data_IF_322743388901
#
_entry.id   IF_322743388901
#
_cell.length_a   1.000
_cell.length_b   1.000
_cell.length_c   1.000
_cell.angle_alpha   90.00
_cell.angle_beta   90.00
_cell.angle_gamma   90.00
#
_symmetry.space_group_name_H-M   'P 1'
#
loop_
_entity.id
_entity.type
_entity.pdbx_description
1 polymer ?
#
# COMPACT_ATOMS: atom_id res chain seq x y z
N UNK A 1 27.18 17.29 40.81
CA UNK A 1 27.76 15.74 41.21
C UNK A 1 28.71 15.55 40.28
N UNK A 2 30.29 15.47 40.35
CA UNK A 2 30.80 14.68 39.00
C UNK A 2 30.48 13.63 38.54
N UNK A 3 30.33 13.36 37.17
CA UNK A 3 29.48 12.34 36.38
C UNK A 3 30.81 11.12 36.37
N UNK A 4 30.48 10.14 36.44
CA UNK A 4 31.29 9.12 36.51
C UNK A 4 30.95 7.50 35.94
N UNK A 5 31.66 6.60 35.71
CA UNK A 5 31.66 5.36 34.36
C UNK A 5 32.31 4.33 35.48
N UNK A 6 31.43 3.29 35.86
CA UNK A 6 32.17 2.07 35.77
C UNK A 6 32.15 0.77 34.99
N UNK A 7 33.56 0.73 34.96
CA UNK A 7 33.50 -0.61 34.35
C UNK A 7 33.93 -0.98 34.94
N UNK A 8 33.90 -2.81 34.51
CA UNK A 8 34.18 -3.96 35.18
C UNK A 8 35.23 -3.62 37.11
N UNK A 9 34.15 -2.83 37.43
CA UNK A 9 34.47 -2.82 39.03
C UNK A 9 35.43 -1.42 39.17
N UNK A 10 36.36 -0.76 38.18
CA UNK A 10 36.90 0.58 38.45
C UNK A 10 35.77 1.80 37.89
N UNK A 11 35.88 2.63 38.73
CA UNK A 11 34.91 3.73 38.59
C UNK A 11 36.03 5.00 37.92
N UNK A 12 35.67 5.65 36.92
CA UNK A 12 36.43 6.77 36.25
C UNK A 12 35.84 7.90 36.11
N UNK A 13 36.21 9.12 37.14
CA UNK A 13 35.35 10.58 36.63
C UNK A 13 35.56 10.72 35.28
N UNK A 14 34.63 11.55 34.76
CA UNK A 14 34.38 12.29 33.31
C UNK A 14 33.92 13.19 33.90
N UNK A 15 34.70 13.95 33.15
CA UNK A 15 34.89 16.09 33.14
C UNK A 15 33.85 16.30 32.60
N UNK A 16 32.80 17.32 32.98
CA UNK A 16 32.08 18.03 32.54
C UNK A 16 30.66 16.88 32.46
N UNK A 17 30.47 16.01 32.23
CA UNK A 17 28.75 15.11 32.18
C UNK A 17 29.40 14.72 31.55
N UNK A 18 30.27 14.58 30.33
CA UNK A 18 30.22 13.42 28.84
C UNK A 18 31.41 12.54 29.29
N UNK A 19 30.94 11.64 27.91
CA UNK A 19 31.67 10.68 27.45
C UNK A 19 32.06 11.00 26.41
N UNK A 20 33.89 11.08 26.25
CA UNK A 20 33.89 11.47 25.13
C UNK A 20 34.02 11.01 23.94
N UNK A 21 34.12 11.56 22.65
CA UNK A 21 34.23 10.63 21.45
C UNK A 21 35.40 9.45 21.90
N UNK A 22 35.19 8.76 20.92
CA UNK A 22 36.17 7.47 21.13
C UNK A 22 36.31 7.11 22.33
N UNK A 23 35.84 7.47 23.73
CA UNK A 23 36.69 7.29 24.79
C UNK A 23 37.17 5.56 24.97
N UNK A 24 36.24 4.75 24.79
CA UNK A 24 36.19 3.39 24.98
C UNK A 24 36.09 2.82 23.60
N UNK A 25 36.68 3.24 22.40
CA UNK A 25 36.31 2.59 21.03
C UNK A 25 37.33 1.64 21.00
N UNK A 26 36.57 0.52 20.56
CA UNK A 26 37.48 -1.00 20.17
C UNK A 26 37.81 -1.07 21.77
N UNK A 27 37.54 -1.01 22.98
CA UNK A 27 37.65 -1.71 24.35
C UNK A 27 37.07 -3.22 24.69
N UNK A 28 37.66 -3.94 23.95
CA UNK A 28 37.43 -5.27 24.16
C UNK A 28 36.96 -5.88 25.86
N UNK A 29 37.74 -5.09 26.47
CA UNK A 29 37.34 -5.53 27.92
C UNK A 29 36.09 -4.97 28.69
N UNK A 30 35.99 -3.87 28.22
CA UNK A 30 34.27 -3.78 28.75
C UNK A 30 33.50 -4.73 28.46
N UNK A 31 33.34 -4.85 29.79
CA UNK A 31 31.68 -5.84 30.32
C UNK A 31 30.99 -5.38 30.39
N UNK A 32 30.72 -4.42 31.53
CA UNK A 32 29.66 -3.64 31.72
C UNK A 32 29.99 -2.46 32.31
N UNK A 33 28.75 -1.03 31.49
CA UNK A 33 28.89 0.25 32.30
C UNK A 33 28.02 0.31 32.86
N UNK A 34 27.99 0.97 33.79
CA UNK A 34 27.06 1.77 34.87
C UNK A 34 27.36 3.54 34.48
N UNK A 35 26.42 4.21 34.58
CA UNK A 35 26.79 6.14 34.88
C UNK A 35 26.31 6.76 35.36
N UNK A 36 26.53 7.46 35.99
CA UNK A 36 25.77 8.57 36.86
C UNK A 36 25.53 10.44 36.39
N UNK A 37 24.98 10.89 36.49
CA UNK A 37 25.72 12.40 36.00
C UNK A 37 25.66 12.40 34.67
N UNK A 38 25.56 11.75 33.51
CA UNK A 38 26.19 12.13 32.42
C UNK A 38 25.10 12.67 31.27
N UNK A 39 25.60 13.85 30.68
CA UNK A 39 24.88 14.73 30.09
C UNK A 39 24.12 14.00 28.60
N UNK A 40 25.89 13.14 27.97
CA UNK A 40 25.39 12.70 26.42
C UNK A 40 26.52 12.25 26.25
N UNK A 41 26.77 11.07 25.48
CA UNK A 41 27.07 9.83 24.97
C UNK A 41 28.06 10.49 23.52
N UNK A 42 29.23 10.33 23.47
CA UNK A 42 30.21 10.96 22.40
C UNK A 42 30.28 10.43 21.39
N UNK A 43 30.67 10.34 20.20
CA UNK A 43 30.35 10.16 18.51
C UNK A 43 31.80 8.45 19.06
N UNK A 44 31.05 7.65 18.92
CA UNK A 44 31.81 6.02 18.99
C UNK A 44 32.10 5.64 20.23
N UNK A 45 31.79 6.56 21.21
CA UNK A 45 32.10 6.04 22.48
C UNK A 45 32.17 4.89 23.13
N UNK A 46 31.70 4.26 22.64
CA UNK A 46 31.98 2.63 22.92
C UNK A 46 31.79 1.55 22.16
N UNK A 47 31.91 2.10 20.46
CA UNK A 47 31.87 1.11 19.29
C UNK A 47 32.74 0.41 19.23
N UNK A 48 32.18 -0.56 18.83
CA UNK A 48 32.58 -2.21 18.91
C UNK A 48 33.58 -2.98 20.49
N UNK A 49 33.22 -2.44 21.33
CA UNK A 49 33.15 -3.06 22.56
C UNK A 49 32.46 -4.47 22.73
N UNK A 50 32.64 -5.61 21.62
CA UNK A 50 32.38 -6.34 21.85
C UNK A 50 31.50 -7.45 22.66
N UNK A 51 32.72 -7.02 23.87
CA UNK A 51 32.59 -7.71 25.43
C UNK A 51 31.21 -7.73 26.08
N UNK A 52 30.80 -5.88 25.67
CA UNK A 52 29.93 -5.03 26.34
C UNK A 52 28.45 -5.61 26.59
N UNK A 53 27.88 -6.28 27.90
CA UNK A 53 26.80 -7.41 27.88
C UNK A 53 25.86 -6.22 28.41
N UNK A 54 26.15 -5.39 29.42
CA UNK A 54 25.15 -4.52 30.18
C UNK A 54 25.34 -2.87 29.96
N UNK A 55 24.32 -1.94 29.56
CA UNK A 55 24.82 -0.53 29.85
C UNK A 55 23.88 0.04 30.70
N UNK A 56 23.45 0.20 31.78
CA UNK A 56 22.83 1.45 33.00
C UNK A 56 23.51 3.00 32.84
N UNK A 57 22.40 3.42 31.94
CA UNK A 57 22.94 5.07 32.46
C UNK A 57 21.85 5.79 33.33
N UNK A 58 22.10 6.64 34.74
CA UNK A 58 20.91 6.72 35.46
C UNK A 58 21.56 8.57 35.25
N UNK A 59 20.08 8.80 35.10
CA UNK A 59 19.64 10.22 34.78
C UNK A 59 20.52 11.57 34.35
N UNK A 60 19.84 12.61 34.06
CA UNK A 60 19.70 13.66 33.17
C UNK A 60 20.53 13.25 31.30
N UNK A 61 20.58 12.25 31.31
CA UNK A 61 21.34 11.75 30.09
C UNK A 61 20.04 12.46 28.90
N UNK A 62 20.54 13.43 28.14
CA UNK A 62 19.28 13.59 27.24
C UNK A 62 19.70 13.46 25.28
N UNK A 63 21.13 13.17 25.47
CA UNK A 63 21.51 12.36 24.12
C UNK A 63 22.82 10.99 23.89
N UNK A 64 22.75 10.44 23.17
CA UNK A 64 23.82 9.54 22.48
C UNK A 64 24.12 9.04 21.16
N UNK A 65 25.38 9.65 21.44
CA UNK A 65 26.39 10.45 19.47
C UNK A 65 26.24 9.22 18.52
N UNK A 66 26.30 9.27 17.47
CA UNK A 66 26.08 8.64 16.04
C UNK A 66 26.81 7.37 16.32
N UNK A 67 27.26 6.16 16.23
CA UNK A 67 27.88 4.83 16.69
C UNK A 67 27.94 4.30 17.67
N UNK A 68 27.70 5.23 18.34
CA UNK A 68 27.82 4.81 20.55
C UNK A 68 28.10 3.50 20.44
N UNK A 69 27.40 2.59 20.04
CA UNK A 69 27.49 1.62 20.89
C UNK A 69 27.37 -0.13 19.36
N UNK A 70 27.63 0.73 18.33
CA UNK A 70 27.76 0.33 16.93
C UNK A 70 28.38 -1.66 17.37
N UNK A 71 27.81 -2.34 17.21
CA UNK A 71 28.39 -3.82 16.68
C UNK A 71 28.75 -3.89 18.07
N UNK A 72 28.47 -3.92 19.46
CA UNK A 72 28.72 -4.43 20.35
C UNK A 72 27.68 -5.67 20.17
N UNK A 73 27.84 -6.56 19.64
CA UNK A 73 27.38 -7.67 19.12
C UNK A 73 26.45 -8.69 21.05
N UNK A 74 27.54 -8.69 21.98
CA UNK A 74 26.90 -8.92 23.08
C UNK A 74 25.95 -8.51 24.23
N UNK A 75 25.18 -7.09 23.82
CA UNK A 75 24.66 -6.25 24.19
C UNK A 75 23.79 -6.45 24.70
N UNK A 76 23.21 -7.14 25.60
CA UNK A 76 21.48 -7.82 25.79
C UNK A 76 20.98 -6.81 26.71
N UNK A 77 21.29 -5.75 27.37
CA UNK A 77 20.12 -5.08 28.31
C UNK A 77 20.82 -3.47 28.38
N UNK A 78 20.30 -2.44 27.70
CA UNK A 78 20.33 -1.11 27.79
C UNK A 78 19.24 -0.36 28.97
N UNK A 79 19.92 0.41 29.65
CA UNK A 79 18.76 0.79 30.66
C UNK A 79 18.89 2.60 30.39
N UNK A 80 18.34 3.16 30.06
CA UNK A 80 18.17 4.86 29.81
C UNK A 80 17.44 5.50 30.55
N UNK A 81 17.73 6.98 31.30
CA UNK A 81 16.90 7.74 31.47
C UNK A 81 15.55 7.77 30.73
N UNK A 82 14.57 8.81 31.34
CA UNK A 82 13.61 9.21 30.66
C UNK A 82 13.69 10.29 30.13
N UNK A 83 14.99 10.84 30.42
CA UNK A 83 15.21 12.29 29.76
C UNK A 83 15.64 12.28 28.18
N UNK A 84 16.43 11.07 27.94
CA UNK A 84 17.10 11.11 26.60
C UNK A 84 16.13 11.34 25.28
N UNK A 85 16.40 12.35 24.89
CA UNK A 85 15.56 12.82 23.48
C UNK A 85 15.96 12.59 22.50
N UNK A 86 17.28 12.31 22.19
CA UNK A 86 17.87 12.34 20.81
C UNK A 86 18.91 10.64 20.62
N UNK A 87 18.19 9.58 20.01
CA UNK A 87 19.55 9.09 19.65
C UNK A 87 19.78 8.86 18.52
N UNK A 88 21.31 9.62 18.07
CA UNK A 88 22.17 9.50 16.60
C UNK A 88 22.06 8.35 15.62
N UNK A 89 22.50 8.45 14.43
CA UNK A 89 22.72 7.40 13.50
C UNK A 89 23.59 6.26 13.75
N UNK A 90 22.86 5.15 13.90
CA UNK A 90 23.72 4.17 14.05
C UNK A 90 24.22 3.78 15.51
N UNK A 91 23.64 4.37 16.42
CA UNK A 91 24.10 4.25 17.68
C UNK A 91 24.06 3.05 18.10
N UNK A 92 23.10 2.03 18.04
CA UNK A 92 22.96 0.70 18.12
C UNK A 92 22.79 -0.13 17.65
N UNK A 93 23.53 0.26 16.12
CA UNK A 93 23.81 -0.55 14.78
C UNK A 93 24.35 -2.00 14.90
N UNK A 94 23.48 -3.02 14.35
CA UNK A 94 24.16 -4.54 15.21
C UNK A 94 24.12 -4.90 16.48
N UNK A 95 23.07 -4.79 17.35
CA UNK A 95 23.11 -5.65 18.24
C UNK A 95 21.88 -6.69 18.47
N UNK A 96 22.10 -7.62 17.79
CA UNK A 96 21.64 -8.69 17.47
C UNK A 96 21.44 -9.67 18.91
N UNK A 97 22.27 -9.30 20.30
CA UNK A 97 22.26 -9.80 21.13
C UNK A 97 20.76 -8.39 22.42
N UNK A 98 20.39 -7.55 21.38
CA UNK A 98 19.88 -6.68 22.35
C UNK A 98 18.24 -6.83 22.49
N UNK A 99 17.61 -7.61 23.86
CA UNK A 99 16.58 -8.18 24.12
C UNK A 99 15.37 -7.34 25.15
N UNK A 100 16.42 -6.72 26.06
CA UNK A 100 15.82 -5.55 27.41
C UNK A 100 16.37 -3.88 26.71
N UNK A 101 15.29 -3.03 25.71
CA UNK A 101 15.71 -1.99 25.85
C UNK A 101 14.09 -1.25 26.27
N UNK A 102 14.53 -0.33 26.89
CA UNK A 102 13.15 0.43 27.24
C UNK A 102 13.10 1.43 26.85
N UNK A 103 12.38 2.33 25.54
CA UNK A 103 12.32 3.45 24.87
C UNK A 103 12.08 4.20 25.62
N UNK A 104 12.59 5.38 26.35
CA UNK A 104 12.89 6.85 26.97
C UNK A 104 11.75 7.78 26.39
N UNK A 105 10.76 8.01 26.91
CA UNK A 105 9.38 8.65 27.10
C UNK A 105 9.39 10.06 26.52
N UNK A 106 10.72 11.14 26.50
CA UNK A 106 11.34 12.08 26.09
C UNK A 106 11.98 11.83 24.53
N UNK A 107 11.72 10.44 24.36
CA UNK A 107 12.52 10.56 22.93
C UNK A 107 11.91 11.23 21.72
N UNK A 108 12.11 12.13 21.12
CA UNK A 108 12.05 12.57 20.17
C UNK A 108 12.95 12.49 18.73
N UNK A 109 13.72 11.59 18.78
CA UNK A 109 14.51 11.51 17.17
C UNK A 109 15.47 10.30 17.64
N UNK A 110 15.03 9.63 16.85
CA UNK A 110 15.86 8.37 16.34
C UNK A 110 16.77 8.34 14.91
N UNK A 111 17.91 8.04 14.94
CA UNK A 111 18.37 8.71 13.41
C UNK A 111 18.42 7.22 12.73
N UNK A 112 19.46 7.58 11.94
CA UNK A 112 18.90 6.38 10.79
C UNK A 112 20.25 5.64 11.32
N UNK A 113 19.13 4.25 10.53
CA UNK A 113 20.13 2.72 10.95
C UNK A 113 19.84 2.27 12.28
N UNK A 114 19.57 3.25 13.65
CA UNK A 114 20.07 3.33 14.86
C UNK A 114 19.85 2.46 15.58
N UNK A 115 18.92 1.25 15.41
CA UNK A 115 18.64 -0.29 16.03
C UNK A 115 19.17 -1.70 14.57
N UNK A 116 19.21 -0.95 13.44
CA UNK A 116 19.49 -1.97 12.20
C UNK A 116 20.34 -3.06 12.93
N UNK A 117 19.68 -4.30 12.54
CA UNK A 117 19.47 -5.63 12.68
C UNK A 117 19.44 -5.93 14.07
N UNK A 118 18.80 -5.29 14.85
CA UNK A 118 18.63 -5.56 16.20
C UNK A 118 17.40 -6.70 16.60
N UNK A 119 17.69 -7.51 15.76
CA UNK A 119 17.14 -8.44 16.22
C UNK A 119 16.34 -9.65 17.09
N UNK A 120 16.45 -8.83 18.36
CA UNK A 120 15.70 -9.33 19.42
C UNK A 120 14.94 -8.29 20.64
N UNK A 121 14.77 -7.19 20.07
CA UNK A 121 13.85 -6.13 20.11
C UNK A 121 12.50 -6.78 20.51
N UNK A 122 11.76 -7.11 21.11
CA UNK A 122 10.42 -7.66 20.91
C UNK A 122 8.99 -6.34 20.95
N UNK A 123 9.63 -4.73 21.28
CA UNK A 123 8.44 -3.74 21.20
C UNK A 123 8.95 -2.49 21.29
N UNK A 124 8.48 -1.59 20.58
CA UNK A 124 9.43 -0.35 20.69
C UNK A 124 7.93 0.40 20.88
N UNK A 125 7.93 1.52 22.18
CA UNK A 125 7.31 2.13 22.20
C UNK A 125 7.39 4.13 22.30
N UNK A 126 7.09 4.80 21.20
CA UNK A 126 7.65 6.53 21.08
C UNK A 126 5.80 7.25 21.82
N UNK A 127 6.53 7.70 22.54
CA UNK A 127 5.35 8.96 23.48
C UNK A 127 5.41 10.20 23.75
N UNK A 128 7.06 10.50 22.87
CA UNK A 128 7.20 12.12 22.65
C UNK A 128 6.32 12.55 21.58
N UNK A 129 5.59 13.88 21.63
CA UNK A 129 5.02 14.72 20.71
C UNK A 129 6.33 14.43 19.32
N UNK A 130 5.81 14.93 18.18
CA UNK A 130 6.63 15.02 17.04
C UNK A 130 7.82 14.14 16.61
N UNK A 131 7.99 12.60 17.02
CA UNK A 131 8.87 11.51 17.25
C UNK A 131 9.50 11.46 15.57
N UNK A 132 10.55 11.27 15.18
CA UNK A 132 11.48 11.42 14.13
C UNK A 132 11.75 9.84 13.76
N UNK A 133 11.41 9.04 13.39
CA UNK A 133 12.14 8.00 12.80
C UNK A 133 13.12 7.78 11.66
N UNK A 134 14.34 7.90 11.80
CA UNK A 134 15.27 8.05 10.67
C UNK A 134 14.88 6.69 9.65
N UNK A 135 15.91 7.04 8.70
CA UNK A 135 15.83 5.86 7.38
C UNK A 135 16.39 4.56 8.31
N UNK A 136 16.39 3.46 7.42
CA UNK A 136 16.15 2.10 8.11
C UNK A 136 17.17 1.86 9.35
N UNK A 137 15.83 2.68 10.49
CA UNK A 137 16.25 2.81 11.90
C UNK A 137 16.07 1.46 12.63
N UNK A 138 14.70 0.92 12.35
CA UNK A 138 14.46 -0.86 13.23
C UNK A 138 14.56 -1.63 11.60
N UNK A 139 15.34 -1.55 10.71
CA UNK A 139 15.83 -2.21 9.43
C UNK A 139 15.70 -3.81 9.76
N UNK A 140 15.42 -5.23 9.35
CA UNK A 140 15.88 -5.96 10.09
C UNK A 140 15.64 -6.85 11.53
N UNK A 141 15.08 -5.57 12.37
CA UNK A 141 14.48 -5.99 13.44
C UNK A 141 13.53 -7.17 13.83
N UNK A 142 13.48 -8.72 13.41
CA UNK A 142 12.96 -9.31 13.02
C UNK A 142 11.96 -9.90 14.27
N UNK A 143 12.16 -10.08 15.50
CA UNK A 143 11.23 -10.07 16.47
C UNK A 143 10.62 -9.05 16.85
N UNK A 144 10.72 -7.76 16.45
CA UNK A 144 9.57 -6.56 16.91
C UNK A 144 8.72 -6.89 16.10
N UNK A 145 7.36 -7.20 17.27
CA UNK A 145 5.96 -7.43 17.00
C UNK A 145 5.41 -6.33 17.09
N UNK A 146 5.22 -5.40 17.72
CA UNK A 146 4.36 -4.13 18.17
C UNK A 146 5.14 -2.65 18.24
N UNK A 147 5.19 -2.17 17.60
CA UNK A 147 5.13 -0.47 17.92
C UNK A 147 4.09 0.55 17.63
N UNK A 148 4.11 1.04 18.87
CA UNK A 148 3.22 1.99 19.20
C UNK A 148 4.10 3.53 18.96
N UNK A 149 2.50 4.83 18.91
CA UNK A 149 3.05 6.26 18.42
C UNK A 149 1.73 6.82 19.73
N UNK A 150 2.12 7.05 21.00
CA UNK A 150 1.18 7.77 21.76
C UNK A 150 0.98 8.88 21.39
N UNK A 151 1.40 9.25 20.67
CA UNK A 151 1.41 10.92 20.20
C UNK A 151 1.78 11.18 18.73
N UNK A 152 1.42 12.30 17.96
CA UNK A 152 1.94 12.62 16.73
C UNK A 152 3.47 12.07 16.57
N UNK A 153 3.15 11.40 14.93
CA UNK A 153 4.59 11.39 14.49
C UNK A 153 4.72 11.68 13.45
N UNK A 154 6.14 12.80 13.51
CA UNK A 154 6.15 13.54 12.42
C UNK A 154 7.10 12.90 11.23
N UNK A 155 7.60 11.94 11.33
CA UNK A 155 8.25 10.84 9.89
C UNK A 155 8.81 9.74 10.24
N UNK A 156 8.14 8.94 9.61
CA UNK A 156 9.07 7.62 9.55
C UNK A 156 9.63 7.40 7.84
N UNK A 157 11.07 7.14 8.04
CA UNK A 157 12.09 7.46 7.08
C UNK A 157 11.49 6.05 6.53
N UNK A 158 12.71 6.51 5.32
CA UNK A 158 12.47 5.08 4.44
C UNK A 158 13.36 3.96 5.01
N UNK A 159 12.73 2.89 4.15
CA UNK A 159 12.69 1.14 5.03
C UNK A 159 12.89 1.33 6.54
N UNK A 160 12.45 2.37 7.19
CA UNK A 160 12.58 2.10 8.80
C UNK A 160 12.24 0.71 9.69
N UNK A 161 11.27 0.39 9.31
CA UNK A 161 10.90 -0.64 9.93
C UNK A 161 10.82 -1.70 8.71
N UNK A 162 11.56 -2.31 7.75
CA UNK A 162 11.77 -2.95 6.63
C UNK A 162 12.34 -4.14 7.28
N UNK A 163 11.37 -5.50 6.79
CA UNK A 163 12.43 -6.57 7.57
C UNK A 163 11.86 -7.02 8.54
N UNK A 164 11.36 -6.06 9.29
CA UNK A 164 10.13 -6.16 10.43
C UNK A 164 9.37 -7.66 10.66
N UNK A 165 9.51 -9.02 10.24
CA UNK A 165 8.91 -10.07 9.64
C UNK A 165 7.96 -10.39 11.09
N UNK A 166 7.95 -10.27 11.62
CA UNK A 166 7.22 -10.49 13.18
C UNK A 166 6.42 -9.40 13.58
N UNK A 167 6.27 -8.36 12.89
CA UNK A 167 5.71 -6.95 12.95
C UNK A 167 4.03 -7.34 12.91
N UNK A 168 3.23 -7.06 14.07
CA UNK A 168 2.09 -7.34 13.48
C UNK A 168 1.37 -6.38 13.64
N UNK A 169 1.08 -5.15 14.43
CA UNK A 169 0.21 -4.29 14.67
C UNK A 169 1.01 -3.00 14.77
N UNK A 170 0.64 -2.07 14.21
CA UNK A 170 1.14 -0.85 13.96
C UNK A 170 -0.19 0.47 14.02
N UNK A 171 -0.26 1.11 15.45
CA UNK A 171 -1.23 1.79 15.45
C UNK A 171 -0.65 3.20 15.16
N UNK A 172 -1.64 3.86 14.28
CA UNK A 172 -1.21 5.82 14.11
C UNK A 172 -2.33 6.48 15.22
N UNK A 173 -2.20 7.03 16.33
CA UNK A 173 -3.35 7.27 17.18
C UNK A 173 -3.59 8.69 16.87
N UNK A 174 -2.24 9.67 16.01
CA UNK A 174 -2.42 10.86 15.72
C UNK A 174 -2.18 11.52 14.23
N UNK A 175 -1.96 12.32 13.92
CA UNK A 175 -1.24 12.83 12.36
C UNK A 175 -0.17 12.35 12.26
N UNK A 176 0.08 11.57 11.43
CA UNK A 176 1.31 10.78 10.79
C UNK A 176 1.66 11.92 9.38
N UNK A 177 2.86 12.78 9.21
CA UNK A 177 3.15 13.45 8.24
C UNK A 177 3.34 12.75 7.14
N UNK A 178 4.59 11.68 7.26
CA UNK A 178 5.21 10.93 6.24
C UNK A 178 5.51 9.63 6.50
N UNK A 179 4.99 8.61 5.81
CA UNK A 179 5.84 7.28 6.08
C UNK A 179 6.51 6.90 4.59
N UNK A 180 7.72 7.34 4.48
CA UNK A 180 8.78 7.09 3.93
C UNK A 180 8.86 5.67 2.61
N UNK A 181 9.17 5.59 1.70
CA UNK A 181 9.35 4.62 1.13
C UNK A 181 10.38 3.27 1.53
N UNK A 182 9.27 2.07 0.91
CA UNK A 182 9.50 0.39 1.71
C UNK A 182 9.69 0.52 3.04
N UNK A 183 9.30 1.62 3.85
CA UNK A 183 9.00 1.83 4.88
C UNK A 183 8.86 0.47 5.58
N UNK A 184 7.76 -0.59 5.52
CA UNK A 184 7.03 -1.30 6.14
C UNK A 184 7.80 -2.51 4.92
N UNK A 185 8.12 -2.19 3.91
CA UNK A 185 8.53 -3.78 2.82
C UNK A 185 8.78 -4.72 4.16
N UNK A 186 7.97 -6.42 3.42
CA UNK A 186 8.57 -7.39 3.91
C UNK A 186 7.84 -7.85 5.46
N UNK A 187 6.95 -6.82 6.06
CA UNK A 187 6.39 -6.95 7.45
C UNK A 187 5.35 -8.31 7.06
N UNK A 188 5.58 -9.54 6.78
CA UNK A 188 4.51 -10.24 6.59
C UNK A 188 3.94 -10.68 7.34
N UNK A 189 4.09 -10.27 8.76
CA UNK A 189 3.00 -11.13 9.84
C UNK A 189 1.93 -9.51 9.84
N UNK A 190 2.47 -8.66 9.44
CA UNK A 190 1.51 -7.04 9.70
C UNK A 190 -0.19 -7.92 9.65
N UNK A 191 -0.66 -7.61 10.44
CA UNK A 191 -2.57 -7.53 10.63
C UNK A 191 -3.37 -6.54 10.46
N UNK A 192 -2.30 -5.40 10.98
CA UNK A 192 -3.40 -4.14 10.98
C UNK A 192 -2.61 -2.84 11.18
N UNK A 193 -3.23 -1.85 10.60
CA UNK A 193 -2.43 -1.17 9.78
C UNK A 193 -3.43 0.16 9.85
N UNK A 194 -3.71 0.94 11.17
CA UNK A 194 -5.02 1.97 10.87
C UNK A 194 -4.30 3.26 11.27
N UNK A 195 -4.87 4.19 10.37
CA UNK A 195 -4.48 5.52 10.46
C UNK A 195 -5.80 6.69 10.66
N UNK A 196 -5.45 6.70 11.92
CA UNK A 196 -6.92 7.42 12.65
C UNK A 196 -7.12 9.10 12.45
N UNK A 197 -6.16 9.79 11.53
CA UNK A 197 -6.52 11.12 11.17
C UNK A 197 -5.48 11.01 9.51
N UNK A 198 -6.27 12.39 9.31
CA UNK A 198 -5.12 12.15 7.52
C UNK A 198 -3.98 12.14 8.00
N UNK A 199 -3.41 11.99 6.31
CA UNK A 199 -1.88 11.48 6.72
C UNK A 199 -1.46 12.33 5.51
N UNK A 200 0.01 13.08 5.60
CA UNK A 200 0.25 13.64 4.25
C UNK A 200 1.01 12.68 3.41
N UNK A 201 2.01 12.27 3.22
CA UNK A 201 2.25 10.97 2.60
C UNK A 201 2.45 9.31 2.85
N UNK A 202 1.83 8.52 1.92
CA UNK A 202 2.70 7.40 1.87
C UNK A 202 3.40 7.14 0.96
N UNK A 203 5.11 6.61 0.77
CA UNK A 203 6.26 6.43 0.31
C UNK A 203 5.41 5.38 -0.77
N UNK A 204 6.72 5.45 -2.12
CA UNK A 204 6.76 4.03 -2.82
C UNK A 204 7.08 2.70 -2.36
N UNK A 205 6.24 1.77 -2.14
CA UNK A 205 6.87 0.33 -1.92
C UNK A 205 6.53 0.30 -0.24
N UNK A 206 5.72 1.16 0.22
CA UNK A 206 5.70 1.22 1.45
C UNK A 206 5.09 0.01 2.28
N UNK A 207 4.77 -0.61 1.97
CA UNK A 207 3.76 -1.79 2.79
C UNK A 207 3.90 -2.98 1.21
N UNK A 208 4.74 -3.13 0.57
CA UNK A 208 5.59 -4.35 -0.73
C UNK A 208 5.82 -5.19 0.26
N UNK A 209 4.94 -6.71 -0.34
CA UNK A 209 5.18 -8.12 0.45
C UNK A 209 4.60 -8.14 1.42
N UNK A 210 3.85 -6.84 2.33
CA UNK A 210 2.89 -7.12 2.88
C UNK A 210 2.10 -8.10 2.71
N UNK A 211 1.77 -9.93 2.99
CA UNK A 211 1.05 -10.89 3.21
C UNK A 211 0.03 -11.20 3.76
N UNK A 212 -0.46 -11.04 4.62
CA UNK A 212 -0.92 -11.64 6.01
C UNK A 212 -2.06 -9.75 6.58
N UNK A 213 -2.09 -9.47 5.78
CA UNK A 213 -2.89 -7.19 6.14
C UNK A 213 -4.23 -8.38 6.26
N UNK A 214 -4.76 -7.83 7.44
CA UNK A 214 -6.37 -8.40 7.36
C UNK A 214 -7.02 -7.20 7.37
N UNK A 215 -6.62 -6.41 8.21
CA UNK A 215 -7.03 -4.62 8.32
C UNK A 215 -6.42 -3.39 8.03
N UNK A 216 -6.85 -2.89 6.99
CA UNK A 216 -5.72 -1.75 6.42
C UNK A 216 -6.86 -0.33 6.30
N UNK A 217 -6.83 0.57 7.16
CA UNK A 217 -7.70 1.68 7.27
C UNK A 217 -6.94 3.18 7.62
N UNK A 218 -7.28 4.03 6.04
CA UNK A 218 -7.41 5.16 6.04
C UNK A 218 -8.47 6.00 6.49
N UNK A 219 -8.95 6.80 7.59
CA UNK A 219 -10.11 6.80 8.12
C UNK A 219 -10.50 8.49 7.58
N UNK A 220 -9.41 9.38 7.54
CA UNK A 220 -9.55 10.74 6.96
C UNK A 220 -8.85 11.51 5.89
N UNK A 221 -8.27 10.72 5.23
CA UNK A 221 -7.70 10.85 4.14
C UNK A 221 -6.05 10.75 3.88
N UNK A 222 -6.06 10.86 2.61
CA UNK A 222 -4.33 10.66 1.91
C UNK A 222 -3.71 11.83 1.12
N UNK A 223 -3.12 12.97 1.49
CA UNK A 223 -2.63 14.01 0.53
C UNK A 223 -2.24 12.88 -0.58
N UNK A 224 -1.38 12.26 -0.23
CA UNK A 224 -0.37 11.26 -1.29
C UNK A 224 0.07 9.68 -1.27
N UNK A 225 -0.66 8.75 -1.94
CA UNK A 225 -0.16 7.84 -1.99
C UNK A 225 0.96 7.14 -3.47
N UNK A 226 2.24 7.20 -3.41
CA UNK A 226 2.79 6.92 -3.98
C UNK A 226 2.84 5.44 -4.69
N UNK A 227 3.53 5.57 -6.12
CA UNK A 227 3.96 4.24 -6.63
C UNK A 227 3.79 2.83 -6.11
N UNK A 228 3.04 1.94 -6.49
CA UNK A 228 3.62 0.36 -5.89
C UNK A 228 3.63 0.28 -3.93
N UNK A 229 3.11 0.79 -4.23
CA UNK A 229 2.77 0.96 -2.42
C UNK A 229 1.96 0.02 -1.69
N UNK A 230 1.47 -0.89 -2.26
CA UNK A 230 0.87 -2.53 -1.98
C UNK A 230 1.16 -3.72 -3.07
N UNK A 231 2.51 -3.22 -3.74
CA UNK A 231 3.15 -4.14 -4.75
C UNK A 231 2.66 -6.04 -3.67
N UNK A 232 2.49 -6.73 -4.28
CA UNK A 232 2.77 -7.98 -4.17
C UNK A 232 1.91 -8.17 -2.66
N UNK A 233 1.21 -7.15 -2.06
CA UNK A 233 1.09 -6.99 -0.95
C UNK A 233 -0.51 -8.00 -0.71
N UNK A 234 -1.16 -8.62 0.26
CA UNK A 234 -2.04 -9.38 0.42
C UNK A 234 -3.05 -8.77 1.95
N UNK A 235 -4.07 -8.62 1.57
CA UNK A 235 -4.86 -7.36 2.35
C UNK A 235 -6.18 -7.49 1.56
N UNK A 236 -6.65 -8.61 3.28
CA UNK A 236 -8.10 -8.83 3.22
C UNK A 236 -9.24 -7.62 3.73
N UNK A 237 -9.37 -6.45 3.95
CA UNK A 237 -9.97 -5.19 4.64
C UNK A 237 -8.84 -4.13 4.15
N UNK A 238 -9.32 -3.61 2.83
CA UNK A 238 -8.65 -2.50 2.75
C UNK A 238 -10.22 -1.16 2.31
N UNK A 239 -10.26 -0.18 3.37
CA UNK A 239 -10.55 1.20 3.97
C UNK A 239 -10.22 2.72 3.27
N UNK A 240 -10.54 3.09 1.99
CA UNK A 240 -9.71 4.16 2.27
C UNK A 240 -10.93 5.36 1.87
N UNK A 241 -10.32 6.57 2.78
CA UNK A 241 -11.74 7.20 3.00
C UNK A 241 -11.19 8.20 3.05
N UNK A 242 -11.77 10.16 2.24
CA UNK A 242 -11.36 11.01 3.04
C UNK A 242 -10.79 11.96 1.71
N UNK A 243 -9.94 12.51 1.37
CA UNK A 243 -9.59 13.53 0.74
C UNK A 243 -8.40 12.61 -0.07
N UNK A 244 -7.91 12.19 -1.84
CA UNK A 244 -6.74 12.00 -1.84
C UNK A 244 -6.12 13.05 -2.84
N UNK A 245 -5.19 13.67 -2.82
CA UNK A 245 -4.85 14.76 -3.88
C UNK A 245 -3.95 13.94 -5.08
N UNK A 246 -3.76 12.96 -4.96
CA UNK A 246 -2.65 12.23 -5.50
C UNK A 246 -2.23 10.63 -5.64
N UNK A 247 -2.73 9.64 -6.86
CA UNK A 247 -2.33 8.53 -6.50
C UNK A 247 -1.37 7.62 -7.84
N UNK A 248 -0.35 7.10 -7.29
CA UNK A 248 0.72 6.95 -8.51
C UNK A 248 0.31 5.69 -8.60
N UNK A 249 0.82 5.08 -9.42
CA UNK A 249 1.19 4.12 -10.85
C UNK A 249 1.34 2.29 -9.94
N UNK A 250 0.70 1.78 -10.57
CA UNK A 250 0.81 -0.04 -9.64
C UNK A 250 0.86 0.06 -8.30
N UNK A 251 -0.19 1.18 -7.79
CA UNK A 251 -0.37 0.93 -6.34
C UNK A 251 -0.78 -0.85 -5.77
N UNK A 252 -1.78 -2.00 -6.34
CA UNK A 252 -1.88 -3.01 -6.35
C UNK A 252 -1.44 -4.10 -6.90
N UNK A 253 -0.30 -3.62 -7.61
CA UNK A 253 -0.05 -4.82 -8.68
C UNK A 253 0.50 -6.07 -7.46
N UNK A 254 0.19 -7.08 -8.65
CA UNK A 254 0.22 -8.78 -8.52
C UNK A 254 0.29 -8.87 -6.56
N UNK A 255 -1.12 -8.30 -6.37
CA UNK A 255 -1.09 -8.66 -5.07
C UNK A 255 -2.91 -9.25 -4.66
N UNK A 256 -3.28 -10.02 -3.80
CA UNK A 256 -4.31 -10.37 -3.29
C UNK A 256 -5.26 -9.76 -2.49
N UNK A 257 -6.36 -9.18 -3.09
CA UNK A 257 -7.37 -8.47 -2.01
C UNK A 257 -8.30 -9.19 -1.74
N UNK A 258 -8.96 -8.98 -0.31
CA UNK A 258 -10.26 -9.22 0.27
C UNK A 258 -11.37 -8.33 -0.40
N UNK A 259 -11.77 -7.23 0.22
CA UNK A 259 -12.61 -6.71 0.36
C UNK A 259 -12.12 -4.92 0.07
N UNK A 260 -12.35 -3.88 -1.18
CA UNK A 260 -11.47 -3.23 -1.21
C UNK A 260 -12.75 -1.87 -1.17
N UNK A 261 -12.75 -0.97 -0.40
CA UNK A 261 -13.51 -0.11 -0.05
C UNK A 261 -13.33 1.66 -0.32
N UNK A 262 -13.79 1.88 -0.99
CA UNK A 262 -13.36 3.25 -1.65
C UNK A 262 -14.63 4.21 -2.40
N UNK A 263 -15.84 3.95 -1.02
CA UNK A 263 -17.01 4.81 -1.50
C UNK A 263 -17.32 6.07 -1.22
N UNK A 264 -16.40 6.38 -0.24
CA UNK A 264 -16.42 7.46 0.97
C UNK A 264 -14.74 7.73 0.53
N UNK A 265 -14.40 7.83 -0.52
CA UNK A 265 -12.87 8.82 -1.13
C UNK A 265 -13.48 9.66 -1.93
N UNK A 266 -12.46 10.97 -2.26
CA UNK A 266 -12.80 11.77 -3.22
C UNK A 266 -12.11 11.66 -4.64
N UNK A 267 -11.29 10.09 -4.56
CA UNK A 267 -10.55 9.85 -5.97
C UNK A 267 -11.39 10.32 -6.70
N UNK A 268 -11.05 11.13 -8.00
CA UNK A 268 -11.46 11.75 -9.21
C UNK A 268 -11.06 10.53 -10.36
N UNK A 269 -9.78 10.45 -10.34
CA UNK A 269 -9.43 9.27 -11.08
C UNK A 269 -8.27 8.06 -10.89
N UNK A 270 -7.99 6.93 -11.48
CA UNK A 270 -8.01 6.04 -11.09
C UNK A 270 -6.39 5.79 -11.57
N UNK A 271 -5.25 5.59 -11.15
CA UNK A 271 -3.85 5.97 -11.43
C UNK A 271 -3.72 4.58 -12.64
N UNK A 272 -2.62 4.63 -13.86
CA UNK A 272 -2.59 3.92 -14.67
C UNK A 272 -1.92 2.38 -13.84
N UNK A 273 -2.38 1.19 -14.47
CA UNK A 273 -1.98 0.12 -14.04
C UNK A 273 -2.48 -0.08 -12.52
N UNK A 274 -4.02 0.30 -11.65
CA UNK A 274 -4.35 0.26 -10.40
C UNK A 274 -4.17 -0.97 -10.11
N UNK A 275 -5.10 -1.78 -10.70
CA UNK A 275 -4.91 -3.65 -10.10
C UNK A 275 -4.11 -4.09 -11.76
N UNK A 276 -3.44 -3.81 -11.99
CA UNK A 276 -2.69 -4.70 -12.69
C UNK A 276 -2.18 -6.29 -12.22
N UNK A 277 -2.63 -7.16 -13.09
CA UNK A 277 -2.45 -8.55 -12.41
C UNK A 277 -2.25 -8.80 -11.09
N UNK A 278 -3.59 -8.36 -10.09
CA UNK A 278 -4.25 -8.37 -9.13
C UNK A 278 -5.26 -9.50 -8.82
N UNK A 279 -5.65 -9.98 -7.97
CA UNK A 279 -7.09 -10.56 -7.69
C UNK A 279 -7.56 -10.10 -6.35
N UNK A 280 -8.73 -9.76 -6.40
CA UNK A 280 -9.71 -8.95 -5.56
C UNK A 280 -10.58 -9.66 -5.39
N UNK A 281 -11.60 -10.21 -3.97
CA UNK A 281 -12.81 -10.90 -3.94
C UNK A 281 -13.94 -9.71 -4.16
N UNK A 282 -13.93 -8.61 -3.74
CA UNK A 282 -14.71 -6.86 -3.75
C UNK A 282 -14.25 -6.02 -3.78
N UNK A 283 -14.78 -5.02 -5.08
CA UNK A 283 -14.18 -3.74 -4.90
C UNK A 283 -15.16 -3.23 -5.36
N UNK A 284 -15.62 -1.59 -4.49
CA UNK A 284 -16.41 -1.13 -4.51
C UNK A 284 -15.77 0.84 -4.47
N UNK A 285 -16.65 1.27 -5.92
CA UNK A 285 -15.78 2.64 -6.08
C UNK A 285 -16.87 3.99 -6.27
N UNK A 286 -16.46 4.50 -5.35
CA UNK A 286 -17.15 5.83 -5.16
C UNK A 286 -17.51 6.90 -6.82
N UNK A 287 -18.93 7.10 -6.61
CA UNK A 287 -19.17 8.16 -7.78
C UNK A 287 -18.72 8.96 -8.47
N UNK A 288 -17.54 9.30 -7.59
CA UNK A 288 -16.50 10.80 -7.94
C UNK A 288 -15.60 10.14 -8.97
N UNK A 289 -15.12 9.27 -8.62
CA UNK A 289 -14.54 8.91 -9.73
C UNK A 289 -14.69 9.01 -11.36
N UNK A 290 -14.39 9.59 -12.32
CA UNK A 290 -14.84 9.96 -13.58
C UNK A 290 -13.96 9.49 -14.42
N UNK A 291 -12.73 8.68 -14.53
CA UNK A 291 -11.88 8.41 -15.34
C UNK A 291 -11.02 6.92 -14.81
N UNK A 292 -10.99 5.77 -15.72
CA UNK A 292 -10.15 4.71 -15.26
C UNK A 292 -8.82 4.67 -16.49
N UNK A 293 -6.96 5.11 -15.50
CA UNK A 293 -6.62 4.93 -16.21
C UNK A 293 -5.65 3.80 -17.24
N UNK A 294 -4.86 4.06 -17.89
CA UNK A 294 -4.34 2.89 -19.08
C UNK A 294 -4.17 1.55 -18.17
N UNK A 295 -4.36 0.49 -18.70
CA UNK A 295 -4.31 -0.47 -18.28
C UNK A 295 -4.93 -0.73 -16.39
N UNK A 296 -5.59 -0.05 -15.94
CA UNK A 296 -5.96 -0.33 -14.61
C UNK A 296 -6.70 -1.25 -14.31
N UNK A 297 -6.50 -2.46 -14.92
CA UNK A 297 -7.35 -3.68 -14.67
C UNK A 297 -6.88 -4.96 -15.13
N UNK A 298 -5.83 -4.67 -15.97
CA UNK A 298 -4.94 -5.36 -17.15
C UNK A 298 -4.55 -6.85 -16.14
N UNK A 299 -5.11 -7.46 -17.14
CA UNK A 299 -5.19 -8.76 -16.72
C UNK A 299 -5.88 -9.22 -15.03
N UNK A 300 -6.22 -8.12 -14.23
CA UNK A 300 -7.10 -8.36 -12.73
C UNK A 300 -7.92 -9.51 -13.06
N UNK A 301 -7.95 -10.05 -11.56
CA UNK A 301 -9.16 -11.08 -11.41
C UNK A 301 -10.15 -10.33 -10.32
N UNK A 302 -11.33 -9.78 -10.39
CA UNK A 302 -12.37 -9.24 -9.33
C UNK A 302 -13.41 -9.88 -9.31
N UNK A 303 -13.63 -10.56 -8.34
CA UNK A 303 -15.03 -11.00 -7.96
C UNK A 303 -16.34 -10.00 -8.06
N UNK A 304 -16.74 -9.06 -7.07
CA UNK A 304 -17.42 -8.05 -7.39
C UNK A 304 -16.51 -6.52 -7.76
N UNK A 305 -16.86 -6.02 -8.60
CA UNK A 305 -17.11 -4.36 -9.30
C UNK A 305 -17.80 -3.48 -9.02
N UNK A 306 -18.18 -2.96 -7.91
CA UNK A 306 -19.06 -2.18 -8.20
C UNK A 306 -18.63 -0.51 -8.03
N UNK A 307 -19.51 0.11 -9.26
CA UNK A 307 -19.64 1.37 -8.79
C UNK A 307 -20.55 2.32 -8.04
N UNK A 308 -20.37 3.12 -7.45
CA UNK A 308 -21.90 3.87 -6.81
C UNK A 308 -22.40 4.79 -7.43
N UNK A 309 -22.78 4.50 -8.72
CA UNK A 309 -22.88 5.42 -9.79
C UNK A 309 -22.15 6.54 -10.54
N UNK A 310 -22.40 7.31 -11.15
CA UNK A 310 -21.53 8.54 -11.38
C UNK A 310 -21.45 7.92 -13.07
N UNK A 311 -20.61 8.65 -13.90
CA UNK A 311 -20.09 8.55 -15.20
C UNK A 311 -18.37 8.48 -15.30
N UNK A 312 -17.98 7.37 -16.03
CA UNK A 312 -16.64 7.50 -16.32
C UNK A 312 -15.84 7.00 -17.67
N UNK A 313 -14.95 7.74 -17.73
CA UNK A 313 -14.33 7.46 -19.14
C UNK A 313 -13.18 6.37 -19.08
N UNK A 314 -13.10 5.34 -20.10
CA UNK A 314 -11.61 4.13 -19.83
C UNK A 314 -10.55 5.46 -21.05
N UNK A 315 -9.49 5.05 -20.52
CA UNK A 315 -8.06 4.77 -20.84
C UNK A 315 -8.08 3.42 -22.07
N UNK A 316 -7.01 3.22 -23.09
CA UNK A 316 -6.60 2.37 -23.38
C UNK A 316 -6.48 1.19 -22.65
N UNK A 317 -6.64 0.20 -22.64
CA UNK A 317 -6.99 -1.41 -22.20
C UNK A 317 -7.40 -1.48 -20.58
N UNK A 318 -8.57 -0.79 -20.56
CA UNK A 318 -8.50 -0.59 -19.10
C UNK A 318 -8.52 -1.93 -18.24
N UNK A 319 -9.38 -2.68 -19.22
CA UNK A 319 -10.36 -4.49 -18.44
C UNK A 319 -9.32 -5.43 -19.57
N UNK A 320 -8.02 -5.01 -20.31
CA UNK A 320 -7.35 -6.39 -21.25
C UNK A 320 -7.41 -7.76 -20.31
N UNK A 321 -7.89 -8.36 -20.79
CA UNK A 321 -7.66 -10.17 -20.20
C UNK A 321 -8.74 -9.97 -19.02
N UNK A 322 -8.96 -8.96 -18.07
CA UNK A 322 -9.43 -8.88 -17.00
C UNK A 322 -10.90 -10.20 -16.95
N UNK A 323 -10.62 -11.04 -15.88
CA UNK A 323 -11.67 -11.67 -14.92
C UNK A 323 -12.69 -11.18 -14.12
N UNK A 324 -14.02 -10.85 -14.27
CA UNK A 324 -14.98 -9.91 -13.53
C UNK A 324 -15.57 -10.95 -13.44
N UNK A 325 -16.29 -11.47 -12.18
CA UNK A 325 -17.18 -12.42 -11.81
C UNK A 325 -18.63 -11.23 -12.10
N UNK A 326 -19.07 -10.10 -11.24
CA UNK A 326 -20.11 -9.53 -11.16
C UNK A 326 -19.72 -8.13 -11.35
N UNK A 327 -20.81 -7.35 -12.14
CA UNK A 327 -20.05 -5.84 -12.14
C UNK A 327 -21.37 -4.99 -12.33
N UNK A 328 -21.36 -3.93 -11.67
CA UNK A 328 -21.92 -2.82 -11.67
C UNK A 328 -20.97 -1.47 -12.36
N UNK A 329 -21.54 -1.22 -13.51
CA UNK A 329 -20.86 0.11 -13.96
C UNK A 329 -21.81 1.62 -14.02
N UNK A 330 -21.12 2.39 -13.53
CA UNK A 330 -21.74 3.80 -13.82
C UNK A 330 -21.85 3.90 -15.14
N UNK A 331 -22.23 5.03 -15.85
CA UNK A 331 -22.29 5.51 -17.30
C UNK A 331 -20.96 6.03 -17.50
N UNK A 332 -20.70 5.33 -18.69
CA UNK A 332 -19.85 4.66 -19.71
C UNK A 332 -19.85 6.29 -20.43
N UNK A 333 -18.91 7.17 -20.87
CA UNK A 333 -18.64 8.08 -21.27
C UNK A 333 -17.87 8.33 -22.85
N UNK A 334 -16.42 7.25 -22.72
CA UNK A 334 -15.69 7.24 -23.53
C UNK A 334 -15.33 5.74 -23.08
N UNK A 335 -14.76 5.16 -24.58
CA UNK A 335 -14.45 3.56 -24.40
C UNK A 335 -12.82 3.83 -24.81
N UNK A 336 -11.74 3.48 -24.23
CA UNK A 336 -10.58 3.40 -25.06
C UNK A 336 -10.44 2.49 -25.83
N UNK A 337 -9.24 2.32 -26.70
CA UNK A 337 -8.69 1.04 -27.45
C UNK A 337 -8.32 -0.07 -26.44
N UNK A 338 -9.25 -1.43 -27.03
CA UNK A 338 -9.02 -2.80 -26.34
C UNK A 338 -9.43 -2.66 -25.16
N UNK A 339 -10.02 -1.80 -24.51
CA UNK A 339 -10.54 -1.88 -23.05
C UNK A 339 -11.22 -3.32 -22.73
N UNK A 340 -11.92 -4.16 -23.16
CA UNK A 340 -12.37 -5.14 -23.07
C UNK A 340 -12.07 -6.72 -24.14
N UNK A 341 -10.96 -6.20 -24.87
CA UNK A 341 -10.30 -7.26 -25.56
C UNK A 341 -9.64 -8.63 -24.44
N UNK A 342 -10.26 -9.71 -24.94
CA UNK A 342 -9.98 -11.00 -24.28
C UNK A 342 -10.89 -10.75 -22.62
N UNK A 343 -11.42 -9.54 -22.37
CA UNK A 343 -12.01 -9.56 -20.87
C UNK A 343 -13.09 -10.88 -21.00
N UNK A 344 -13.59 -10.60 -19.34
CA UNK A 344 -14.65 -11.60 -19.32
C UNK A 344 -15.66 -11.38 -18.60
N UNK A 345 -16.67 -10.82 -18.74
CA UNK A 345 -17.11 -10.45 -17.56
C UNK A 345 -18.75 -11.07 -17.06
N UNK A 346 -19.08 -12.00 -16.21
CA UNK A 346 -19.90 -12.69 -15.48
C UNK A 346 -20.99 -12.21 -15.58
N UNK A 347 -21.93 -11.67 -14.90
CA UNK A 347 -23.24 -10.91 -14.69
C UNK A 347 -22.14 -9.65 -14.61
N UNK A 348 -23.36 -8.81 -15.21
CA UNK A 348 -23.64 -7.31 -14.91
C UNK A 348 -25.05 -7.03 -15.12
N UNK A 349 -25.13 -6.10 -13.48
CA UNK A 349 -26.06 -5.20 -13.60
C UNK A 349 -26.31 -3.63 -13.54
N UNK A 350 -27.94 -3.13 -14.22
CA UNK A 350 -27.58 -1.77 -14.38
C UNK A 350 -26.60 -1.41 -15.51
N UNK A 351 -26.97 -2.53 -17.10
CA UNK A 351 -26.84 -2.09 -18.19
C UNK A 351 -27.35 -0.52 -18.47
N UNK A 352 -25.94 -0.03 -18.60
CA UNK A 352 -26.28 1.45 -19.25
C UNK A 352 -27.47 1.76 -19.47
N UNK A 353 -27.75 2.33 -19.04
CA UNK A 353 -29.60 3.09 -18.11
C UNK A 353 -29.80 3.61 -19.96
N UNK A 354 -30.73 3.19 -20.74
CA UNK A 354 -31.79 3.14 -21.27
C UNK A 354 -32.95 1.98 -21.64
N UNK A 355 -34.01 2.28 -20.13
CA UNK A 355 -35.35 1.69 -19.98
C UNK A 355 -35.22 0.08 -20.56
N UNK A 356 -35.47 0.02 -19.77
CA UNK A 356 -36.75 -1.40 -19.28
C UNK A 356 -35.63 -2.69 -18.37
N UNK A 357 -36.59 -3.06 -17.29
CA UNK A 357 -36.53 -4.02 -16.36
C UNK A 357 -36.63 -5.61 -16.93
N UNK A 358 -35.80 -6.68 -16.49
CA UNK A 358 -36.26 -7.65 -16.43
C UNK A 358 -35.51 -8.70 -15.67
N UNK A 359 -36.34 -9.20 -14.22
CA UNK A 359 -35.87 -10.10 -13.33
C UNK A 359 -36.17 -11.53 -14.26
N UNK A 360 -35.61 -12.41 -13.47
CA UNK A 360 -36.36 -13.76 -13.10
C UNK A 360 -35.03 -15.26 -12.76
N UNK A 361 -35.02 -15.90 -12.15
CA UNK A 361 -34.98 -17.06 -11.03
C UNK A 361 -34.30 -18.33 -11.84
N UNK A 362 -32.90 -19.05 -11.23
CA UNK A 362 -32.57 -20.42 -11.30
C UNK A 362 -33.43 -21.37 -11.81
N UNK A 363 -32.38 -22.31 -12.30
CA UNK A 363 -32.47 -23.80 -12.45
C UNK A 363 -32.36 -24.72 -13.42
N UNK A 364 -31.47 -25.33 -13.92
CA UNK A 364 -31.42 -26.85 -13.70
C UNK A 364 -30.41 -27.53 -14.47
N UNK A 365 -29.90 -28.92 -14.28
CA UNK A 365 -28.52 -29.51 -14.55
C UNK A 365 -28.36 -30.21 -15.79
N UNK A 366 -27.13 -29.91 -16.58
CA UNK A 366 -27.04 -31.05 -16.96
C UNK A 366 -25.88 -30.85 -18.27
N UNK A 367 -24.52 -31.07 -17.98
CA UNK A 367 -23.19 -31.73 -19.13
C UNK A 367 -22.02 -30.04 -18.94
N UNK A 368 -20.65 -30.88 -18.66
CA UNK A 368 -19.52 -30.89 -19.32
C UNK A 368 -19.18 -29.25 -19.53
N UNK A 369 -18.56 -28.44 -18.83
CA UNK A 369 -16.64 -28.18 -18.88
C UNK A 369 -16.38 -26.79 -20.03
N UNK A 370 -17.40 -25.50 -20.41
CA UNK A 370 -17.19 -24.30 -20.50
C UNK A 370 -17.67 -23.05 -19.62
N UNK A 371 -18.10 -23.12 -18.42
CA UNK A 371 -18.83 -22.24 -17.88
C UNK A 371 -17.59 -20.45 -17.70
N UNK A 372 -17.90 -20.30 -18.30
CA UNK A 372 -17.87 -18.55 -18.56
C UNK A 372 -18.77 -17.57 -18.89
N UNK A 373 -19.37 -17.20 -18.19
CA UNK A 373 -20.84 -16.32 -18.40
C UNK A 373 -20.73 -15.48 -19.02
N UNK A 374 -21.20 -15.50 -20.65
CA UNK A 374 -21.40 -14.31 -21.67
C UNK A 374 -21.83 -13.28 -21.20
N UNK A 375 -20.77 -12.31 -21.50
CA UNK A 375 -22.00 -10.82 -21.66
C UNK A 375 -22.28 -11.27 -22.77
N UNK A 376 -23.85 -11.73 -22.91
CA UNK A 376 -24.31 -11.98 -23.89
C UNK A 376 -25.25 -11.19 -24.81
N UNK A 377 -25.58 -10.07 -24.09
CA UNK A 377 -26.21 -8.61 -24.59
C UNK A 377 -25.99 -7.45 -24.32
N UNK A 378 -24.93 -6.38 -24.83
CA UNK A 378 -24.96 -4.86 -24.36
C UNK A 378 -25.56 -4.30 -25.17
N UNK A 379 -26.06 -2.95 -24.49
CA UNK A 379 -26.64 -1.74 -24.97
C UNK A 379 -25.77 -0.58 -24.86
N UNK A 380 -25.13 -0.21 -26.00
CA UNK A 380 -24.38 1.18 -26.20
C UNK A 380 -25.34 2.27 -26.26
N UNK A 381 -25.30 2.87 -24.80
CA UNK A 381 -25.96 4.82 -24.73
C UNK A 381 -25.60 5.72 -25.91
N UNK A 382 -26.83 6.71 -26.40
CA UNK A 382 -26.23 7.87 -27.17
C UNK A 382 -25.45 8.74 -26.82
N UNK A 383 -25.40 8.54 -25.36
CA UNK A 383 -24.75 9.52 -24.78
C UNK A 383 -22.87 9.18 -25.18
N UNK A 384 -22.25 7.90 -25.36
CA UNK A 384 -20.89 7.68 -26.16
C UNK A 384 -21.11 8.03 -27.50
N UNK A 385 -19.93 8.49 -27.44
CA UNK A 385 -20.15 9.33 -28.94
C UNK A 385 -19.45 8.60 -29.94
N UNK A 386 -17.89 7.96 -29.24
CA UNK A 386 -16.77 7.19 -30.17
C UNK A 386 -17.22 5.70 -29.24
N UNK A 387 -16.65 4.40 -30.20
CA UNK A 387 -16.26 3.41 -29.76
C UNK A 387 -14.99 3.35 -29.95
N UNK A 388 -13.97 2.90 -29.09
CA UNK A 388 -12.48 2.42 -29.83
C UNK A 388 -12.06 1.49 -30.22
N UNK A 389 -10.91 1.36 -30.89
CA UNK A 389 -10.19 0.59 -31.88
C UNK A 389 -10.35 -1.24 -30.68
N UNK A 390 -10.57 -2.02 -31.21
CA UNK A 390 -10.78 -3.20 -31.17
C UNK A 390 -11.40 -3.62 -29.22
N UNK A 391 -12.07 -2.22 -28.70
CA UNK A 391 -12.51 -2.26 -27.39
C UNK A 391 -13.42 -3.07 -26.65
N UNK A 392 -14.23 -4.19 -27.85
CA UNK A 392 -15.12 -5.64 -27.45
C UNK A 392 -14.19 -6.45 -28.68
N UNK A 393 -12.76 -6.33 -28.85
CA UNK A 393 -12.30 -7.63 -29.93
C UNK A 393 -12.25 -8.96 -29.17
N UNK A 394 -12.91 -10.24 -29.54
CA UNK A 394 -12.47 -11.07 -28.97
C UNK A 394 -13.69 -11.14 -27.97
N UNK A 395 -14.72 -10.85 -27.51
CA UNK A 395 -15.72 -10.84 -26.63
C UNK A 395 -17.03 -11.56 -27.44
N UNK A 396 -17.73 -12.54 -26.27
CA UNK A 396 -18.40 -13.64 -26.41
C UNK A 396 -19.93 -12.75 -26.54
N UNK A 397 -19.81 -11.28 -26.97
CA UNK A 397 -21.63 -10.75 -27.01
C UNK A 397 -22.07 -11.48 -28.12
N UNK A 398 -23.47 -11.93 -27.51
CA UNK A 398 -24.60 -12.49 -28.61
C UNK A 398 -25.58 -11.25 -29.32
N UNK A 399 -25.79 -10.04 -28.75
CA UNK A 399 -26.42 -9.27 -29.20
C UNK A 399 -26.36 -7.88 -28.79
N UNK A 400 -25.88 -7.17 -29.77
CA UNK A 400 -26.00 -5.56 -29.87
C UNK A 400 -26.77 -4.81 -29.88
N UNK A 401 -26.99 -3.67 -29.21
CA UNK A 401 -27.70 -2.35 -29.65
C UNK A 401 -26.64 -1.49 -29.13
N UNK A 402 -27.36 -0.71 -30.49
CA UNK A 402 -26.25 0.69 -30.60
C UNK A 402 -27.33 1.95 -30.03
N UNK A 403 -27.47 2.47 -29.27
CA UNK A 403 -28.50 3.39 -29.55
C UNK A 403 -28.45 5.38 -30.26
N UNK A 404 -29.07 5.76 -30.37
CA UNK A 404 -28.98 7.29 -31.40
C UNK A 404 -28.73 8.11 -30.47
N UNK A 405 -27.21 8.66 -31.13
CA UNK A 405 -26.49 9.70 -30.37
C UNK A 405 -25.09 9.15 -30.70
N UNK A 406 -24.28 7.78 -30.70
CA UNK A 406 -23.44 7.52 -31.25
C UNK A 406 -23.07 7.49 -32.51
N UNK A 407 -21.89 8.20 -32.54
CA UNK A 407 -21.18 8.68 -34.06
C UNK A 407 -20.22 7.72 -34.94
N UNK A 408 -19.57 6.82 -33.96
CA UNK A 408 -17.91 6.56 -34.48
C UNK A 408 -17.91 5.00 -34.26
N UNK A 409 -17.63 4.00 -34.60
CA UNK A 409 -17.44 2.94 -34.25
C UNK A 409 -15.98 1.98 -34.92
N UNK A 410 -14.65 2.66 -34.27
CA UNK A 410 -13.52 2.51 -34.98
C UNK A 410 -13.05 1.18 -35.13
N UNK A 411 -11.67 0.95 -35.75
CA UNK A 411 -11.47 -0.32 -36.39
C UNK A 411 -11.24 -1.26 -35.62
N UNK A 412 -11.90 -2.66 -35.98
CA UNK A 412 -11.77 -3.73 -34.87
C UNK A 412 -12.41 -4.04 -33.71
N UNK A 413 -13.45 -2.87 -34.18
CA UNK A 413 -13.97 -2.79 -32.10
C UNK A 413 -15.19 -3.81 -31.64
N UNK A 414 -15.77 -4.49 -32.52
CA UNK A 414 -16.41 -5.51 -32.68
C UNK A 414 -16.08 -6.77 -33.35
N UNK A 415 -14.35 -6.91 -33.67
CA UNK A 415 -14.52 -7.99 -34.60
C UNK A 415 -14.21 -9.43 -33.96
N UNK A 416 -14.13 -10.43 -34.46
CA UNK A 416 -14.28 -11.74 -34.38
C UNK A 416 -15.40 -11.90 -32.67
N UNK A 417 -16.52 -10.81 -32.67
CA UNK A 417 -17.56 -11.62 -31.92
C UNK A 417 -18.73 -12.40 -32.25
N UNK A 418 -18.93 -12.79 -31.57
CA UNK A 418 -20.30 -13.92 -31.84
C UNK A 418 -21.71 -13.35 -32.01
N UNK A 419 -21.73 -11.82 -32.44
CA UNK A 419 -23.03 -11.30 -32.40
C UNK A 419 -23.62 -11.71 -33.61
N UNK A 420 -25.15 -11.83 -32.75
CA UNK A 420 -26.17 -12.67 -33.66
C UNK A 420 -27.24 -11.41 -34.11
N UNK A 421 -27.59 -10.74 -32.93
CA UNK A 421 -28.22 -9.82 -32.60
C UNK A 421 -27.91 -8.17 -33.21
N UNK A 422 -27.91 -7.48 -33.94
CA UNK A 422 -27.69 -6.08 -34.08
C UNK A 422 -28.57 -4.83 -34.24
N UNK A 423 -28.46 -3.95 -33.74
CA UNK A 423 -29.51 -2.67 -33.76
C UNK A 423 -28.33 -1.46 -33.86
N UNK A 424 -28.11 -0.84 -35.04
CA UNK A 424 -27.18 0.25 -35.45
C UNK A 424 -27.89 1.26 -35.63
N UNK A 425 -27.37 2.64 -34.96
CA UNK A 425 -28.31 4.08 -34.56
C UNK A 425 -27.99 4.60 -36.23
N UNK A 426 -29.47 5.97 -36.86
CA UNK A 426 -29.19 6.42 -37.85
C UNK A 426 -27.88 7.47 -37.47
N UNK A 427 -27.52 8.07 -36.50
CA UNK A 427 -26.41 9.15 -36.14
C UNK A 427 -25.25 8.33 -36.49
N UNK A 428 -24.70 7.18 -36.52
CA UNK A 428 -23.47 6.83 -36.88
C UNK A 428 -22.83 7.17 -38.76
N UNK A 429 -21.85 8.48 -38.00
CA UNK A 429 -21.30 8.53 -39.58
C UNK A 429 -19.65 8.12 -39.79
N UNK A 430 -19.34 7.13 -39.13
CA UNK A 430 -17.97 6.47 -39.64
C UNK A 430 -17.69 5.11 -38.94
N UNK A 431 -17.71 4.13 -39.34
CA UNK A 431 -17.52 2.50 -39.38
C UNK A 431 -16.22 1.96 -39.85
N UNK A 432 -15.04 2.39 -38.84
CA UNK A 432 -13.90 1.49 -39.17
C UNK A 432 -13.84 0.31 -39.69
N UNK A 433 -12.45 -0.24 -40.21
CA UNK A 433 -11.84 -1.23 -41.04
C UNK A 433 -12.26 -2.49 -39.77
N UNK A 434 -12.89 -3.53 -40.39
CA UNK A 434 -13.15 -4.90 -39.99
C UNK A 434 -14.28 -4.64 -38.55
N UNK A 435 -14.54 -3.85 -38.04
CA UNK A 435 -15.27 -3.09 -36.85
C UNK A 435 -16.69 -4.11 -36.58
N UNK A 436 -17.14 -4.65 -37.48
CA UNK A 436 -17.71 -5.16 -37.39
C UNK A 436 -18.30 -6.65 -38.18
N UNK A 437 -17.52 -7.06 -38.12
CA UNK A 437 -17.08 -8.35 -38.97
C UNK A 437 -16.60 -9.16 -38.19
N UNK A 438 -16.80 -10.48 -39.10
CA UNK A 438 -16.79 -12.17 -38.33
C UNK A 438 -17.61 -12.73 -37.13
N UNK A 439 -19.00 -11.58 -37.29
CA UNK A 439 -19.30 -11.56 -36.37
C UNK A 439 -20.46 -12.72 -36.05
N UNK A 440 -19.75 -14.04 -36.04
CA UNK A 440 -20.71 -15.11 -36.46
C UNK A 440 -22.00 -15.34 -37.47
N UNK A 441 -22.76 -16.27 -36.69
CA UNK A 441 -23.62 -16.18 -37.31
C UNK A 441 -24.76 -15.03 -38.05
N UNK A 442 -25.08 -14.82 -39.30
CA UNK A 442 -25.98 -13.86 -40.65
C UNK A 442 -26.27 -13.17 -38.98
N UNK A 443 -26.14 -11.62 -38.46
CA UNK A 443 -26.98 -11.15 -37.85
C UNK A 443 -28.01 -11.05 -37.55
N UNK A 444 -29.43 -11.02 -37.16
CA UNK A 444 -30.63 -10.27 -37.64
C UNK A 444 -30.65 -8.64 -37.66
N UNK A 445 -30.29 -7.70 -38.31
CA UNK A 445 -29.81 -6.39 -38.61
C UNK A 445 -31.17 -5.84 -38.44
N UNK A 446 -31.18 -4.76 -37.71
CA UNK A 446 -32.37 -3.78 -37.39
C UNK A 446 -31.27 -2.34 -37.74
N UNK A 447 -32.25 -1.76 -39.11
CA UNK A 447 -31.96 -0.24 -39.24
C UNK A 447 -32.84 0.90 -38.45
#
# INVERSE_FOLDING_TARGET
MSATVTKTGTTYSISNGYVSDYQFDYDYTVQEVSMTNVRSLGYRSFYYCTSLRTVIVLDTLTSIGSYCFQNCNQLGSVQLPNTVQTISDSAFYGLSSLSSFNFPTSLSTVGSQTFYGCSKIPSATFSAANVKIGESAFSGCSYLNKVTFSSSVTTIGSYAFNNCQNLTEVIFSSSVVTVGSYAFQSCNHLLQVIFSSSIGTLGSYAFQYCSRIENFSIKSGCSTMNSYIFNSANILNLHIKGSISSFGDYPFRNGIYGDINMLDCSITSLPSYCFYECKIKSLYLSRAITSLGYESFYYAVVGDLIFAGGSISLSDYVFYSAKINYAVFPNIRSFGSYDFDSATITTIDNIFRGTNYYYSYANSRYQKMYYSPKISNLTIPGTVKSIGNSSFHLTKLSKLIINEGVQTINDYAFYLCEINYLVLPSTIKYIGKFALTNLGVLPNITL
#
